data_IF_696807425037
#
_entry.id   IF_696807425037
#
_cell.length_a   1.000
_cell.length_b   1.000
_cell.length_c   1.000
_cell.angle_alpha   90.00
_cell.angle_beta   90.00
_cell.angle_gamma   90.00
#
_symmetry.space_group_name_H-M   'P 1'
#
loop_
_entity.id
_entity.type
_entity.pdbx_description
1 polymer ?
#
# COMPACT_ATOMS: atom_id res chain seq x y z
N UNK A 1 -1.90 -11.75 -26.25
CA UNK A 1 -2.34 -11.55 -25.05
C UNK A 1 -1.68 -11.33 -23.95
N UNK A 2 -1.43 -10.36 -23.48
CA UNK A 2 -0.92 -10.00 -22.19
C UNK A 2 -1.37 -9.35 -20.66
N UNK A 3 -1.63 -10.37 -19.50
CA UNK A 3 -2.21 -10.32 -18.54
C UNK A 3 -2.09 -8.82 -18.00
N UNK A 4 -2.80 -7.82 -17.51
CA UNK A 4 -2.65 -6.93 -16.77
C UNK A 4 -2.31 -7.24 -15.42
N UNK A 5 -1.16 -7.49 -15.04
CA UNK A 5 -0.46 -7.33 -13.87
C UNK A 5 -0.26 -6.32 -13.36
N UNK A 6 -0.65 -5.88 -12.24
CA UNK A 6 -0.79 -4.56 -10.97
C UNK A 6 -0.10 -5.10 -10.09
N UNK A 7 1.40 -4.62 -10.22
CA UNK A 7 2.23 -4.18 -9.14
C UNK A 7 0.85 -3.37 -8.24
N UNK A 8 1.20 -4.06 -6.68
CA UNK A 8 1.04 -3.59 -5.58
C UNK A 8 1.74 -2.38 -5.44
N UNK A 9 1.44 -0.98 -5.24
CA UNK A 9 2.63 0.12 -4.36
C UNK A 9 2.50 -0.42 -3.45
N UNK A 10 3.67 -0.16 -2.67
CA UNK A 10 3.94 -0.21 -1.55
C UNK A 10 3.45 0.60 -0.55
N UNK A 11 2.35 1.34 -0.24
CA UNK A 11 1.53 2.58 -0.21
C UNK A 11 0.73 2.29 1.21
N UNK A 12 0.45 2.28 2.41
CA UNK A 12 -0.85 2.24 3.18
C UNK A 12 -1.18 4.19 3.68
N UNK A 13 -2.44 3.75 4.27
CA UNK A 13 -2.58 4.58 5.00
C UNK A 13 -2.61 4.76 6.18
N UNK A 14 -2.22 6.33 6.70
CA UNK A 14 -2.34 6.24 8.25
C UNK A 14 -2.82 5.77 9.26
N UNK A 15 -4.05 6.01 8.53
CA UNK A 15 -5.56 4.77 9.68
C UNK A 15 -5.23 3.50 10.13
N UNK A 16 -4.95 3.07 8.29
CA UNK A 16 -4.35 1.53 8.31
C UNK A 16 -3.42 1.20 9.35
N UNK A 17 -2.09 2.36 8.68
CA UNK A 17 -0.82 1.59 9.73
C UNK A 17 -1.21 1.68 11.14
N UNK A 18 -1.87 3.09 11.54
CA UNK A 18 -2.10 2.84 13.04
C UNK A 18 -2.95 1.80 13.88
N UNK A 19 -3.94 1.32 12.96
CA UNK A 19 -4.53 -0.25 12.98
C UNK A 19 -3.58 -1.48 13.18
N UNK A 20 -2.33 -1.44 12.53
CA UNK A 20 -1.19 -2.65 12.53
C UNK A 20 -1.14 -2.62 13.44
N UNK A 21 -0.15 -1.04 13.98
CA UNK A 21 0.65 -0.35 14.97
C UNK A 21 -0.04 -1.26 16.41
N UNK A 22 -1.36 -1.19 16.24
CA UNK A 22 -2.26 -0.80 17.56
C UNK A 22 -1.72 -2.60 18.24
N UNK A 23 -2.75 -3.26 16.90
CA UNK A 23 -2.86 -4.78 16.60
C UNK A 23 -1.65 -5.66 16.96
N UNK A 24 -0.06 -5.09 16.70
CA UNK A 24 0.96 -5.50 16.83
C UNK A 24 1.17 -5.07 18.69
N UNK A 25 1.32 -3.98 18.99
CA UNK A 25 1.62 -4.22 20.55
C UNK A 25 1.04 -4.81 21.21
N UNK A 26 -0.53 -4.55 21.11
CA UNK A 26 -1.32 -5.32 21.88
C UNK A 26 -0.57 -6.80 22.40
N UNK A 27 -0.32 -7.26 20.78
CA UNK A 27 0.21 -8.64 21.02
C UNK A 27 1.45 -9.11 21.69
N UNK A 28 2.31 -7.53 21.78
CA UNK A 28 3.52 -7.58 22.32
C UNK A 28 3.56 -7.67 23.83
N UNK A 29 2.43 -6.82 24.32
CA UNK A 29 1.64 -6.72 25.60
C UNK A 29 1.48 -7.92 26.34
N UNK A 30 0.60 -8.79 25.58
CA UNK A 30 0.00 -9.97 26.04
C UNK A 30 1.46 -11.04 26.16
N UNK A 31 2.56 -11.25 25.18
CA UNK A 31 3.47 -11.44 25.33
C UNK A 31 4.73 -11.24 26.65
N UNK A 32 4.52 -10.02 26.97
CA UNK A 32 5.50 -9.97 28.17
C UNK A 32 4.70 -10.12 29.68
N UNK A 33 3.14 -9.79 29.39
CA UNK A 33 2.49 -10.36 30.28
C UNK A 33 2.06 -12.09 30.73
N UNK A 34 2.52 -12.76 29.63
CA UNK A 34 2.71 -14.14 29.68
C UNK A 34 4.18 -14.64 30.73
N UNK A 35 3.89 -16.10 30.73
CA UNK A 35 4.91 -16.62 32.00
C UNK A 35 5.78 -17.22 31.32
N UNK A 36 7.26 -16.75 31.18
CA UNK A 36 8.62 -16.49 30.23
C UNK A 36 9.42 -17.70 30.69
N UNK A 37 8.73 -18.87 31.66
CA UNK A 37 9.18 -19.97 32.11
C UNK A 37 9.87 -21.15 31.09
N UNK A 38 9.75 -21.08 30.05
CA UNK A 38 10.64 -22.07 28.97
C UNK A 38 11.27 -21.69 27.80
N UNK A 39 12.52 -22.17 28.00
CA UNK A 39 13.43 -21.37 27.25
C UNK A 39 13.40 -21.67 25.55
N UNK A 40 13.43 -20.29 25.24
CA UNK A 40 12.79 -20.48 23.55
C UNK A 40 11.34 -19.66 23.16
N UNK A 41 10.64 -20.12 24.66
CA UNK A 41 9.18 -19.62 24.03
C UNK A 41 8.95 -17.99 23.56
N UNK A 42 9.67 -16.86 24.71
CA UNK A 42 9.61 -15.62 24.31
C UNK A 42 9.92 -15.27 22.44
N UNK A 43 11.27 -16.17 22.26
CA UNK A 43 12.10 -15.56 20.98
C UNK A 43 11.49 -15.89 20.02
N UNK A 44 10.42 -17.07 20.18
CA UNK A 44 9.64 -17.89 18.87
C UNK A 44 7.92 -17.05 18.84
N UNK A 45 7.06 -16.73 19.72
CA UNK A 45 6.45 -15.99 20.00
C UNK A 45 6.90 -14.58 19.50
N UNK A 46 7.37 -13.96 19.77
CA UNK A 46 7.69 -12.95 19.15
C UNK A 46 8.28 -12.55 17.47
N UNK A 47 8.75 -13.96 17.25
CA UNK A 47 8.88 -13.80 15.80
C UNK A 47 7.84 -14.16 15.04
N UNK A 48 6.98 -14.93 15.91
CA UNK A 48 5.75 -15.30 14.91
C UNK A 48 4.27 -13.61 15.02
N UNK A 49 4.48 -12.61 16.06
CA UNK A 49 4.29 -11.57 15.72
C UNK A 49 5.10 -10.74 14.96
N UNK A 50 6.29 -10.71 14.77
CA UNK A 50 6.44 -10.12 13.27
C UNK A 50 5.99 -10.36 12.16
N UNK A 51 6.09 -12.10 12.09
CA UNK A 51 5.34 -12.71 10.87
C UNK A 51 3.75 -12.18 10.72
N UNK A 52 3.02 -12.40 11.59
CA UNK A 52 1.96 -11.72 11.66
C UNK A 52 1.54 -10.12 11.10
N UNK A 53 2.36 -9.19 11.41
CA UNK A 53 2.63 -8.13 10.90
C UNK A 53 2.54 -7.82 9.87
N UNK A 54 3.59 -8.60 8.89
CA UNK A 54 3.74 -8.37 7.73
C UNK A 54 2.55 -8.97 7.04
N UNK A 55 1.59 -9.62 7.50
CA UNK A 55 0.50 -9.76 6.64
C UNK A 55 -0.73 -9.12 7.38
N UNK A 56 -0.32 -8.18 8.11
CA UNK A 56 -1.68 -7.11 8.44
C UNK A 56 -1.54 -6.03 7.37
N UNK A 57 -0.23 -6.01 7.05
CA UNK A 57 0.51 -5.07 6.75
C UNK A 57 -0.08 -4.98 4.97
N UNK A 58 0.32 -6.21 4.79
CA UNK A 58 0.09 -6.60 3.25
C UNK A 58 -1.69 -6.73 2.95
N UNK A 59 -2.44 -7.04 3.94
CA UNK A 59 -4.16 -6.85 3.94
C UNK A 59 -3.99 -5.38 4.02
N UNK A 60 -3.51 -4.31 4.75
CA UNK A 60 -3.78 -3.03 4.71
C UNK A 60 -3.83 -2.48 3.61
N UNK A 61 -3.25 -3.45 2.59
CA UNK A 61 -2.46 -2.27 1.43
C UNK A 61 -3.50 -2.96 0.21
N UNK A 62 -3.81 -4.01 0.07
CA UNK A 62 -4.94 -5.21 -0.58
C UNK A 62 -6.09 -3.86 -0.24
N UNK A 63 -6.44 -4.06 0.94
CA UNK A 63 -7.98 -3.45 0.99
C UNK A 63 -8.04 -1.98 0.94
N UNK A 64 -6.93 -0.97 0.82
CA UNK A 64 -6.69 0.15 0.15
C UNK A 64 -7.06 0.47 -1.14
N UNK A 65 -6.40 -0.31 -2.04
CA UNK A 65 -6.70 -0.60 -3.28
C UNK A 65 -8.01 -1.37 -3.87
N UNK A 66 -9.18 -2.12 -2.92
CA UNK A 66 -9.95 -2.33 -3.32
C UNK A 66 -10.73 -1.34 -2.67
N UNK A 67 -10.85 -0.52 -1.48
CA UNK A 67 -11.59 0.46 -1.42
C UNK A 67 -11.77 1.57 -2.39
N UNK A 68 -10.13 2.05 -2.75
CA UNK A 68 -10.50 2.50 -4.23
C UNK A 68 -11.16 2.29 -4.99
N UNK A 69 -10.92 1.04 -5.84
CA UNK A 69 -11.86 0.45 -6.77
C UNK A 69 -13.97 0.45 -6.61
N UNK A 70 -13.77 0.31 -5.62
CA UNK A 70 -15.21 0.89 -4.89
C UNK A 70 -16.18 2.04 -5.51
N UNK A 71 -14.76 3.27 -5.30
CA UNK A 71 -15.43 4.47 -5.75
C UNK A 71 -15.41 4.64 -7.27
N UNK A 72 -16.37 5.54 -8.11
CA UNK A 72 -16.65 5.96 -8.81
C UNK A 72 -15.63 7.23 -9.80
N UNK A 73 -14.88 6.66 -10.28
CA UNK A 73 -14.02 8.37 -11.07
C UNK A 73 -12.31 8.19 -10.17
N UNK A 74 -11.68 9.16 -10.16
CA UNK A 74 -10.64 9.40 -9.84
C UNK A 74 -10.74 9.99 -8.14
N UNK A 75 -9.58 8.59 -7.69
CA UNK A 75 -9.76 9.15 -5.93
C UNK A 75 -8.37 9.46 -5.57
N UNK A 76 -7.81 10.42 -4.82
CA UNK A 76 -6.52 10.63 -4.23
C UNK A 76 -6.84 10.54 -2.77
N UNK A 77 -5.84 9.36 -2.02
CA UNK A 77 -5.71 9.69 -0.99
C UNK A 77 -4.27 9.68 -0.23
N UNK A 78 -3.84 9.74 0.50
CA UNK A 78 -2.96 10.21 1.47
C UNK A 78 -2.24 9.24 2.00
N UNK A 79 -1.18 8.59 1.55
CA UNK A 79 -0.29 7.32 2.16
C UNK A 79 0.94 7.44 2.98
N UNK A 80 1.33 6.43 3.30
CA UNK A 80 3.04 6.69 3.72
C UNK A 80 4.07 5.84 2.56
N UNK A 81 4.85 5.65 2.15
CA UNK A 81 5.18 4.74 1.61
C UNK A 81 6.21 3.93 2.53
N UNK A 82 6.26 2.28 2.40
CA UNK A 82 6.76 1.54 2.99
C UNK A 82 7.97 1.66 3.19
N UNK A 83 9.02 2.45 1.56
CA UNK A 83 9.86 2.35 1.26
C UNK A 83 10.89 3.01 1.95
N UNK A 84 10.25 3.96 2.72
CA UNK A 84 10.93 5.15 2.82
C UNK A 84 10.34 5.72 4.20
N UNK A 85 9.05 5.38 4.18
CA UNK A 85 8.42 6.05 5.54
C UNK A 85 7.71 7.46 5.53
N UNK A 86 8.10 8.14 4.27
CA UNK A 86 7.67 9.46 4.25
C UNK A 86 5.86 9.89 3.77
N UNK A 87 5.48 10.99 3.81
CA UNK A 87 4.07 10.76 3.26
C UNK A 87 4.45 11.25 1.95
N UNK A 88 2.72 10.15 1.47
CA UNK A 88 2.92 10.17 -0.51
C UNK A 88 1.30 10.13 -0.26
N UNK A 89 1.29 10.28 -1.97
CA UNK A 89 -0.37 9.86 -2.11
C UNK A 89 -0.72 9.18 -3.37
N UNK A 90 -1.31 8.81 -3.14
CA UNK A 90 -2.06 7.65 -4.24
C UNK A 90 -3.02 7.94 -4.91
N UNK A 91 -3.19 8.13 -6.20
CA UNK A 91 -3.70 8.44 -7.31
C UNK A 91 -4.20 7.52 -8.18
N UNK A 92 -6.13 7.04 -7.80
CA UNK A 92 -6.23 5.85 -8.37
C UNK A 92 -8.11 6.02 -9.23
N UNK A 93 -8.27 4.83 -10.17
CA UNK A 93 -9.42 5.38 -10.46
C UNK A 93 -10.64 4.12 -10.02
N UNK A 94 -11.59 4.57 -9.96
CA UNK A 94 -12.41 3.43 -9.36
C UNK A 94 -13.99 3.40 -10.66
N UNK A 95 -14.06 2.06 -10.56
CA UNK A 95 -14.99 1.85 -11.29
C UNK A 95 -16.46 1.34 -11.20
N UNK A 96 -17.01 1.79 -9.68
CA UNK A 96 -18.62 1.92 -9.11
C UNK A 96 -19.54 3.32 -9.02
N UNK A 97 -19.76 2.81 -10.59
CA UNK A 97 -20.40 3.99 -11.01
C UNK A 97 -22.07 3.66 -11.08
N UNK A 98 -22.93 4.36 -9.97
CA UNK A 98 -24.43 4.06 -9.88
C UNK A 98 -25.30 4.61 -11.16
N UNK A 99 -24.53 5.51 -11.90
CA UNK A 99 -25.45 5.88 -13.37
C UNK A 99 -24.28 5.91 -14.53
N UNK A 100 -24.97 5.80 -15.61
CA UNK A 100 -24.29 6.48 -16.95
C UNK A 100 -23.76 7.94 -16.50
N UNK A 101 -24.40 8.69 -16.24
CA UNK A 101 -23.77 10.23 -15.98
C UNK A 101 -22.53 10.27 -15.20
N UNK A 102 -22.77 9.49 -13.69
CA UNK A 102 -21.49 9.32 -13.40
C UNK A 102 -20.27 8.57 -13.72
N UNK A 103 -20.27 7.56 -14.63
CA UNK A 103 -19.19 7.24 -15.43
C UNK A 103 -18.96 8.31 -16.18
N UNK A 104 -20.21 8.78 -16.75
CA UNK A 104 -19.48 9.92 -18.62
C UNK A 104 -18.67 10.91 -17.48
N UNK A 105 -19.18 10.96 -16.20
CA UNK A 105 -18.24 12.28 -15.47
C UNK A 105 -17.25 11.72 -14.80
N UNK A 106 -17.09 10.43 -14.36
CA UNK A 106 -15.31 9.85 -14.08
C UNK A 106 -14.33 9.39 -15.48
N UNK A 107 -15.04 9.35 -16.77
CA UNK A 107 -13.96 8.91 -18.01
C UNK A 107 -13.53 10.38 -18.23
N UNK A 108 -14.80 11.73 -18.25
CA UNK A 108 -14.16 12.96 -18.37
C UNK A 108 -13.38 13.65 -17.53
N UNK A 109 -13.16 13.33 -16.13
CA UNK A 109 -12.25 13.68 -15.21
C UNK A 109 -11.36 12.80 -15.21
N UNK A 110 -11.27 11.91 -15.40
CA UNK A 110 -9.97 10.99 -16.10
C UNK A 110 -9.37 11.21 -17.54
N UNK A 111 -9.59 11.66 -18.71
CA UNK A 111 -9.10 12.10 -19.73
C UNK A 111 -8.66 13.54 -19.66
N UNK A 112 -9.43 14.77 -18.44
CA UNK A 112 -9.12 16.00 -18.12
C UNK A 112 -7.38 15.90 -17.20
N UNK A 113 -7.34 14.78 -16.30
CA UNK A 113 -5.86 14.23 -15.89
C UNK A 113 -4.74 13.96 -16.19
N UNK A 114 -5.22 13.00 -17.58
CA UNK A 114 -4.17 12.85 -18.68
C UNK A 114 -3.64 13.66 -19.29
N UNK A 115 -4.89 14.56 -19.62
CA UNK A 115 -4.52 15.52 -20.52
C UNK A 115 -3.84 17.42 -19.39
N UNK A 116 -3.61 17.12 -18.23
CA UNK A 116 -3.45 18.51 -17.49
C UNK A 116 -2.09 18.46 -18.42
N UNK A 117 -1.35 19.97 -18.08
CA UNK A 117 -0.30 20.43 -18.95
C UNK A 117 1.00 19.67 -18.30
N UNK A 118 1.14 18.54 -19.59
CA UNK A 118 2.74 17.74 -19.34
C UNK A 118 3.84 18.27 -20.26
N UNK A 119 4.37 18.82 -19.24
CA UNK A 119 5.55 19.83 -19.53
C UNK A 119 6.46 18.49 -20.80
N UNK A 120 6.54 19.08 -21.86
CA UNK A 120 6.73 18.22 -23.16
C UNK A 120 7.47 16.62 -22.62
N UNK A 121 7.23 15.41 -22.38
CA UNK A 121 8.31 14.22 -23.08
C UNK A 121 8.13 14.72 -24.99
N UNK A 122 8.41 15.36 -25.21
CA UNK A 122 9.37 15.80 -26.38
C UNK A 122 10.73 14.82 -26.52
N UNK A 123 10.49 13.95 -27.34
CA UNK A 123 11.93 13.44 -28.15
C UNK A 123 12.98 13.11 -27.49
N UNK A 124 12.97 11.35 -27.30
CA UNK A 124 13.94 11.06 -28.12
C UNK A 124 13.92 9.69 -27.83
N UNK A 125 13.91 8.62 -28.68
CA UNK A 125 14.07 7.46 -28.90
C UNK A 125 13.13 6.46 -29.18
N UNK A 126 12.58 5.95 -30.74
CA UNK A 126 11.73 4.30 -30.81
C UNK A 126 12.18 3.38 -29.99
N UNK A 127 11.96 3.04 -28.84
CA UNK A 127 12.26 1.40 -27.87
C UNK A 127 11.34 1.93 -26.66
N UNK A 128 10.32 1.23 -26.71
CA UNK A 128 9.66 0.82 -25.49
C UNK A 128 10.35 0.07 -24.08
N UNK A 129 11.17 0.74 -23.33
CA UNK A 129 12.39 0.12 -22.84
C UNK A 129 11.46 1.26 -21.50
N UNK A 130 10.46 0.57 -20.78
CA UNK A 130 9.40 1.59 -19.39
C UNK A 130 9.05 0.45 -18.67
N UNK A 131 9.71 0.35 -17.86
CA UNK A 131 9.35 -0.23 -16.62
C UNK A 131 9.57 -1.83 -16.20
N UNK A 132 10.30 -2.43 -15.72
CA UNK A 132 10.28 -3.41 -14.58
C UNK A 132 10.86 -3.21 -13.16
N UNK A 133 10.12 -3.03 -12.35
CA UNK A 133 10.22 -2.65 -11.03
C UNK A 133 10.54 -3.93 -9.99
N UNK A 134 11.73 -3.85 -9.70
CA UNK A 134 11.64 -5.43 -8.61
C UNK A 134 11.54 -5.22 -7.13
N UNK A 135 10.39 -4.25 -6.82
CA UNK A 135 10.39 -3.54 -5.78
C UNK A 135 9.36 -5.25 -4.48
N UNK A 136 8.66 -5.85 -5.42
CA UNK A 136 8.23 -6.89 -3.86
C UNK A 136 9.02 -7.75 -4.09
N UNK A 137 10.03 -8.12 -4.09
CA UNK A 137 11.15 -8.91 -3.90
C UNK A 137 11.80 -8.92 -2.84
N UNK A 138 12.18 -7.10 -2.61
CA UNK A 138 12.79 -7.10 -1.43
C UNK A 138 12.53 -6.19 -0.23
N UNK A 139 11.33 -6.60 0.26
CA UNK A 139 10.61 -6.17 1.13
C UNK A 139 10.85 -7.05 2.63
N UNK A 140 11.86 -6.64 2.69
CA UNK A 140 12.73 -7.22 3.78
C UNK A 140 11.80 -6.97 5.63
N UNK A 141 11.87 -7.93 6.72
CA UNK A 141 11.37 -7.04 7.82
C UNK A 141 11.95 -6.20 8.46
N UNK A 142 13.13 -5.75 8.02
CA UNK A 142 13.95 -4.63 8.86
C UNK A 142 13.20 -2.91 8.03
N UNK A 143 12.86 -3.26 6.71
CA UNK A 143 12.12 -1.92 5.93
C UNK A 143 10.88 -1.92 6.31
N UNK A 144 9.76 -3.01 7.03
CA UNK A 144 8.72 -3.16 7.51
C UNK A 144 8.84 -2.63 8.98
N UNK A 145 9.98 -2.50 9.35
CA UNK A 145 9.83 -2.16 11.21
C UNK A 145 10.26 -0.85 11.48
N UNK A 146 11.43 -0.48 10.05
CA UNK A 146 11.62 1.28 10.30
C UNK A 146 10.68 1.98 10.28
N UNK A 147 9.64 1.82 9.62
CA UNK A 147 8.27 2.34 9.74
C UNK A 147 7.24 2.28 10.89
N UNK A 148 7.64 1.49 11.64
CA UNK A 148 6.34 1.20 13.25
C UNK A 148 7.50 1.89 13.85
N UNK A 149 8.97 2.56 14.01
CA UNK A 149 9.70 2.96 14.94
C UNK A 149 9.76 4.27 15.01
N UNK A 150 9.29 4.94 13.90
CA UNK A 150 9.31 6.52 14.09
C UNK A 150 8.07 7.19 14.54
N UNK A 151 7.32 6.37 15.28
CA UNK A 151 5.81 6.80 15.69
C UNK A 151 5.05 6.14 16.49
#
# INVERSE_FOLDING_TARGET
>A
MRELHLAIPAEITRDKLNHVAEAVYQRMDQLYQGKMYFPGYFPNELRSIFRDQVHLIQNAIIESRIDCQRHCGIFQYETISCNNCTDSHVVCFGYNCKSSAQWETAVRGLLSYMLRPFVPCSLISPSFTCLEPQHLANLTLENALECLTQH
#
